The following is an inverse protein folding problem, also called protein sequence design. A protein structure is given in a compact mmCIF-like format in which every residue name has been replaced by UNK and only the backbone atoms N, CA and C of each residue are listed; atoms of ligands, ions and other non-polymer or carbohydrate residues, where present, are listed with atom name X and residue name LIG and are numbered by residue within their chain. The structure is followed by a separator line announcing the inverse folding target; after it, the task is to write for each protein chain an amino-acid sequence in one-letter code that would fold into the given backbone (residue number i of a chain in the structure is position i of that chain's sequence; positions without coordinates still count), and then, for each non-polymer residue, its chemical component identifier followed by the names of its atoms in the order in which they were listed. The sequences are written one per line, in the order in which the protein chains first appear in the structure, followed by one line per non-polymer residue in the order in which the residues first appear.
data_IF_932460860428
#
_entry.id   IF_932460860428
#
_cell.length_a   1.000
_cell.length_b   1.000
_cell.length_c   1.000
_cell.angle_alpha   90.00
_cell.angle_beta   90.00
_cell.angle_gamma   90.00
#
_symmetry.space_group_name_H-M   'P 1'
#
loop_
_entity.id
_entity.type
_entity.pdbx_description
1 polymer ?
#
# COMPACT_ATOMS: atom_id res chain seq x y z
N UNK A 1 4.81 -7.42 2.47
CA UNK A 1 3.44 -6.68 1.56
C UNK A 1 3.77 -5.38 1.06
N UNK A 2 3.80 -4.71 2.63
CA UNK A 2 3.52 -3.49 2.27
C UNK A 2 4.83 -3.07 1.09
N UNK A 3 6.08 -3.65 1.55
CA UNK A 3 7.38 -3.43 1.17
C UNK A 3 7.57 -4.06 -0.22
N UNK A 4 6.50 -5.20 -0.27
CA UNK A 4 6.68 -5.72 -1.94
C UNK A 4 5.90 -4.66 -2.69
N UNK A 5 4.83 -3.84 -2.69
CA UNK A 5 4.23 -3.18 -3.39
C UNK A 5 4.83 -1.74 -3.99
N UNK A 6 5.46 -1.20 -2.65
CA UNK A 6 6.29 -0.66 -2.95
C UNK A 6 7.66 -0.22 -3.75
N UNK A 7 8.28 -1.68 -3.72
CA UNK A 7 9.27 -2.16 -4.64
C UNK A 7 8.50 -2.33 -6.25
N UNK A 8 7.66 -2.88 -6.34
CA UNK A 8 6.79 -3.41 -7.59
C UNK A 8 6.35 -1.58 -8.05
N UNK A 9 5.96 -1.05 -6.91
CA UNK A 9 5.48 0.66 -7.91
C UNK A 9 7.04 1.72 -8.37
N UNK A 10 8.03 1.55 -7.91
CA UNK A 10 9.53 1.75 -8.07
C UNK A 10 9.77 1.22 -10.02
N UNK A 11 9.65 -0.03 -9.46
CA UNK A 11 10.34 -1.18 -10.86
C UNK A 11 9.40 -0.60 -12.41
N UNK A 12 7.86 -0.02 -11.98
CA UNK A 12 6.96 0.26 -12.93
C UNK A 12 7.64 1.88 -13.20
N UNK A 13 7.70 2.51 -12.88
CA UNK A 13 8.19 4.21 -12.52
C UNK A 13 9.36 4.16 -13.18
N UNK A 14 10.32 3.32 -12.66
CA UNK A 14 11.41 2.90 -13.64
C UNK A 14 11.26 2.93 -14.75
N UNK A 15 10.39 1.74 -15.38
CA UNK A 15 9.99 1.40 -16.62
C UNK A 15 9.85 1.97 -17.55
N UNK A 16 8.69 2.99 -16.88
CA UNK A 16 7.79 3.92 -18.12
C UNK A 16 8.54 5.32 -18.03
N UNK A 17 10.19 5.52 -17.33
CA UNK A 17 10.79 6.51 -17.74
C UNK A 17 10.63 8.03 -16.54
N UNK A 18 9.47 7.41 -15.84
CA UNK A 18 8.98 8.50 -14.13
C UNK A 18 10.00 8.43 -13.32
N UNK A 19 11.09 7.80 -13.41
CA UNK A 19 11.92 7.34 -12.22
C UNK A 19 13.45 7.22 -13.11
N UNK A 20 14.28 7.40 -12.84
CA UNK A 20 16.25 6.91 -13.18
C UNK A 20 16.46 5.02 -13.28
N UNK A 21 16.29 4.65 -14.14
CA UNK A 21 17.23 3.69 -14.12
C UNK A 21 18.47 3.01 -13.06
N UNK A 22 18.12 2.61 -11.83
CA UNK A 22 19.14 2.13 -10.71
C UNK A 22 18.95 3.19 -9.44
N UNK A 23 17.63 3.61 -9.72
CA UNK A 23 16.93 4.27 -8.29
C UNK A 23 16.56 3.18 -7.13
N UNK A 24 16.74 3.49 -6.09
CA UNK A 24 16.42 1.88 -4.87
C UNK A 24 15.85 3.34 -3.76
N UNK A 25 14.73 2.28 -3.04
CA UNK A 25 14.20 2.71 -1.66
C UNK A 25 15.23 2.09 -0.59
N UNK A 26 15.31 3.12 0.34
CA UNK A 26 15.96 3.30 1.49
C UNK A 26 15.01 3.11 2.54
N UNK A 27 15.27 2.49 3.49
CA UNK A 27 14.48 2.30 4.97
C UNK A 27 13.26 3.65 5.42
N UNK A 28 13.83 5.12 5.19
CA UNK A 28 13.18 5.91 5.28
C UNK A 28 11.60 5.98 3.55
N UNK A 29 12.44 5.51 2.83
CA UNK A 29 11.31 5.47 2.06
C UNK A 29 10.15 4.33 2.60
N UNK A 30 10.12 3.24 2.87
CA UNK A 30 9.55 2.60 3.41
C UNK A 30 8.42 3.13 4.35
N UNK A 31 9.22 3.50 5.35
CA UNK A 31 8.39 4.41 6.51
C UNK A 31 7.18 5.26 6.18
N UNK A 32 8.19 6.39 5.08
CA UNK A 32 7.68 7.46 4.32
C UNK A 32 6.48 7.14 3.60
N UNK A 33 6.57 5.92 3.05
CA UNK A 33 5.77 5.22 1.63
C UNK A 33 4.32 4.85 1.89
N UNK A 34 3.91 5.42 3.02
CA UNK A 34 2.39 5.08 3.85
C UNK A 34 1.56 6.43 4.43
N UNK A 35 0.42 6.67 4.06
CA UNK A 35 -0.53 7.25 4.48
C UNK A 35 0.17 7.43 6.09
N UNK A 36 0.37 8.95 6.63
CA UNK A 36 0.18 8.98 8.08
C UNK A 36 -0.46 8.31 9.11
N UNK A 37 -1.96 8.82 8.75
CA UNK A 37 -2.91 8.11 9.63
C UNK A 37 -2.85 6.58 9.59
N UNK A 38 -2.79 5.85 8.56
CA UNK A 38 -2.65 4.47 8.29
C UNK A 38 -1.28 4.03 8.57
N UNK A 39 -0.34 4.17 9.81
CA UNK A 39 1.06 3.74 9.52
C UNK A 39 0.39 2.99 11.32
N UNK A 40 1.08 1.26 10.97
CA UNK A 40 1.10 1.17 12.75
C UNK A 40 1.63 1.99 13.52
N UNK A 41 1.04 1.82 15.09
CA UNK A 41 1.21 2.27 15.91
C UNK A 41 1.01 3.71 16.06
N UNK A 42 1.58 4.75 17.36
CA UNK A 42 1.16 6.09 17.60
C UNK A 42 1.93 6.61 17.54
N UNK A 43 3.32 6.39 16.43
CA UNK A 43 4.21 7.54 16.49
C UNK A 43 4.08 8.44 14.44
N UNK A 44 4.26 9.75 14.83
CA UNK A 44 3.62 10.56 13.42
C UNK A 44 5.28 11.14 13.12
N UNK A 45 5.45 11.54 12.15
CA UNK A 45 6.56 12.26 11.87
C UNK A 45 6.03 13.34 11.25
N UNK A 46 7.33 14.22 11.45
CA UNK A 46 6.81 15.86 11.15
C UNK A 46 8.62 16.54 10.98
N UNK A 47 8.88 17.24 9.90
CA UNK A 47 10.13 18.19 9.61
C UNK A 47 11.10 19.13 10.99
N UNK A 48 9.46 19.64 10.96
CA UNK A 48 9.12 20.49 12.19
C UNK A 48 8.52 20.88 12.91
N UNK A 49 8.52 21.63 14.25
CA UNK A 49 7.66 21.71 15.17
C UNK A 49 6.28 21.83 14.65
N UNK A 50 6.05 22.52 13.61
CA UNK A 50 4.95 23.61 12.78
C UNK A 50 4.69 23.36 11.95
N UNK A 51 5.41 22.25 11.43
CA UNK A 51 4.84 21.42 10.02
C UNK A 51 3.80 20.62 10.10
N UNK A 52 3.30 20.14 8.85
CA UNK A 52 2.29 19.40 8.25
C UNK A 52 3.26 18.57 8.76
N UNK A 53 2.50 16.70 8.83
CA UNK A 53 3.05 15.63 9.73
C UNK A 53 2.87 15.37 7.56
N UNK A 54 4.18 14.06 7.93
CA UNK A 54 5.18 13.64 6.23
C UNK A 54 3.89 12.77 6.25
N UNK A 55 4.21 12.32 4.63
CA UNK A 55 2.45 11.54 4.09
C UNK A 55 1.68 11.99 4.33
N UNK A 56 0.79 13.25 5.24
CA UNK A 56 -0.58 13.30 5.20
C UNK A 56 -1.46 14.23 4.32
N UNK A 57 -1.23 13.58 3.20
CA UNK A 57 -2.45 13.93 1.83
C UNK A 57 -3.45 13.48 2.18
N UNK A 58 -4.44 14.26 2.37
CA UNK A 58 -5.56 13.92 2.83
C UNK A 58 -6.69 13.62 1.74
N UNK A 59 -5.95 13.78 0.41
CA UNK A 59 -6.93 13.58 -0.53
C UNK A 59 -6.86 11.51 -0.87
N UNK A 60 -5.62 10.73 -0.15
CA UNK A 60 -5.76 9.52 -0.19
C UNK A 60 -5.97 8.69 1.33
N UNK A 61 -7.47 9.22 1.69
CA UNK A 61 -8.28 8.40 2.62
C UNK A 61 -8.21 6.96 2.02
N UNK A 62 -8.39 5.96 3.43
CA UNK A 62 -8.37 4.73 3.04
C UNK A 62 -10.12 4.35 2.14
N UNK A 63 -9.81 3.71 1.91
CA UNK A 63 -10.74 3.25 0.75
C UNK A 63 -11.98 2.74 2.01
N UNK A 64 -13.27 2.99 1.82
CA UNK A 64 -14.68 2.17 2.57
C UNK A 64 -14.36 1.33 2.36
N UNK A 65 -14.97 0.58 3.39
CA UNK A 65 -15.21 -0.72 3.49
C UNK A 65 -16.22 -1.22 2.26
N UNK A 66 -17.09 -0.92 1.45
CA UNK A 66 -17.59 -0.80 0.56
C UNK A 66 -16.63 -1.58 -0.60
N UNK A 67 -14.98 -1.21 -0.77
CA UNK A 67 -13.97 -1.79 -1.51
C UNK A 67 -13.53 -3.12 -1.23
N UNK A 68 -13.94 -3.22 -0.43
CA UNK A 68 -13.15 -4.79 0.47
C UNK A 68 -12.90 -5.84 -0.76
N UNK A 69 -14.31 -6.29 -1.78
CA UNK A 69 -13.56 -7.08 -2.55
C UNK A 69 -12.70 -6.47 -3.89
N UNK A 70 -12.60 -5.46 -4.25
CA UNK A 70 -12.16 -4.63 -5.52
C UNK A 70 -10.77 -5.12 -4.63
N UNK A 71 -10.46 -4.96 -3.43
CA UNK A 71 -8.94 -5.04 -2.85
C UNK A 71 -8.28 -5.81 -3.07
N UNK A 72 -9.53 -7.21 -2.63
CA UNK A 72 -9.28 -8.56 -2.12
C UNK A 72 -8.90 -9.11 -4.18
N UNK A 73 -9.68 -8.42 -5.16
CA UNK A 73 -9.15 -8.58 -6.65
C UNK A 73 -8.41 -7.93 -6.80
N UNK A 74 -7.77 -7.61 -6.58
CA UNK A 74 -6.59 -6.62 -6.78
C UNK A 74 -5.37 -7.14 -6.30
N UNK A 75 -5.52 -7.71 -4.99
CA UNK A 75 -4.61 -8.23 -4.48
C UNK A 75 -4.54 -9.83 -4.86
N UNK A 76 -5.60 -10.28 -5.17
CA UNK A 76 -4.67 -11.49 -5.58
C UNK A 76 -4.27 -11.33 -7.07
N UNK A 77 -4.69 -10.65 -7.89
CA UNK A 77 -4.50 -10.04 -9.43
C UNK A 77 -2.78 -9.89 -9.01
N UNK A 78 -2.79 -8.82 -8.41
CA UNK A 78 -1.22 -8.42 -7.91
C UNK A 78 -0.18 -9.92 -7.75
N UNK A 79 -1.02 -10.64 -6.83
CA UNK A 79 -0.04 -12.05 -6.08
C UNK A 79 -0.06 -13.05 -7.87
N UNK A 80 -0.30 -12.77 -8.22
CA UNK A 80 -0.75 -13.84 -9.83
C UNK A 80 -0.25 -12.91 -10.98
N UNK A 81 0.60 -11.76 -10.98
CA UNK A 81 1.34 -11.07 -11.87
C UNK A 81 2.64 -11.17 -11.08
N UNK A 82 3.55 -11.88 -10.92
CA UNK A 82 4.57 -12.25 -10.32
C UNK A 82 6.01 -11.31 -11.15
N UNK A 83 5.76 -11.34 -12.74
CA UNK A 83 6.38 -10.08 -13.06
C UNK A 83 6.41 -8.74 -12.81
N UNK A 84 5.12 -8.68 -12.95
CA UNK A 84 4.80 -6.87 -12.48
C UNK A 84 4.15 -6.44 -13.97
N UNK A 85 3.74 -7.23 -14.86
CA UNK A 85 3.51 -6.50 -16.24
C UNK A 85 2.29 -6.37 -16.62
N UNK A 86 1.29 -6.49 -16.01
CA UNK A 86 0.21 -6.44 -16.37
C UNK A 86 -0.35 -4.75 -16.52
N UNK A 87 -1.05 -4.82 -17.46
CA UNK A 87 -1.60 -2.92 -17.50
C UNK A 87 -2.24 -2.86 -16.73
N UNK A 88 -3.03 -3.37 -15.77
CA UNK A 88 -3.72 -2.66 -14.49
C UNK A 88 -2.83 -2.87 -13.68
N UNK A 89 -1.84 -3.44 -13.28
CA UNK A 89 -1.05 -3.94 -12.40
C UNK A 89 -0.63 -2.33 -11.53
N UNK A 90 -0.83 -0.78 -12.07
CA UNK A 90 -0.50 0.39 -11.81
C UNK A 90 -2.05 0.97 -10.49
N UNK A 91 -2.95 0.64 -11.72
CA UNK A 91 -4.75 0.85 -10.73
C UNK A 91 -4.63 -0.21 -9.47
N UNK A 92 -3.85 -1.57 -9.36
CA UNK A 92 -4.02 -2.68 -8.26
C UNK A 92 -3.05 -2.49 -7.19
N UNK A 93 -1.79 -1.24 -8.06
CA UNK A 93 -1.18 -0.60 -6.60
C UNK A 93 -1.71 0.24 -6.18
N UNK A 94 -1.73 1.17 -7.01
CA UNK A 94 -3.20 2.21 -6.58
C UNK A 94 -3.63 2.17 -5.20
N UNK A 95 -4.54 1.27 -5.49
CA UNK A 95 -5.79 0.76 -4.76
C UNK A 95 -5.48 0.03 -3.43
N UNK A 96 -4.13 -0.54 -3.19
CA UNK A 96 -3.24 -1.12 -2.48
C UNK A 96 -2.60 -0.49 -1.77
N UNK A 97 -1.90 0.68 -1.92
CA UNK A 97 -1.05 1.82 -1.47
C UNK A 97 -1.51 2.37 -0.74
N UNK A 98 -2.40 2.84 -1.58
CA UNK A 98 -3.24 4.43 -1.05
C UNK A 98 -3.99 4.19 0.57
N UNK A 99 -4.83 2.93 0.68
CA UNK A 99 -5.13 2.20 1.94
C UNK A 99 -3.69 2.40 3.32
N UNK A 100 -2.89 3.07 2.63
CA UNK A 100 -1.23 2.32 3.70
C UNK A 100 -1.83 1.07 3.72
N UNK A 101 -0.73 0.19 2.74
CA UNK A 101 -0.91 -1.02 3.19
C UNK A 101 0.26 -1.40 4.18
N UNK A 102 0.43 -1.85 5.20
CA UNK A 102 0.43 -2.39 6.61
C UNK A 102 2.21 -3.00 6.19
N UNK A 103 3.62 -2.16 6.36
CA UNK A 103 4.91 -2.82 5.97
C UNK A 103 4.69 -3.89 6.53
N UNK A 104 4.56 -4.28 7.98
CA UNK A 104 4.81 -5.69 8.08
C UNK A 104 4.02 -7.07 7.80
N UNK A 105 4.59 -8.15 7.57
CA UNK A 105 3.74 -9.40 7.19
C UNK A 105 3.76 -9.66 5.57
N UNK A 106 4.01 -11.18 5.51
CA UNK A 106 4.29 -10.98 4.23
C UNK A 106 3.06 -11.40 3.04
N UNK A 107 1.94 -11.21 4.43
CA UNK A 107 0.76 -11.99 3.49
C UNK A 107 -0.33 -10.76 2.97
N UNK A 108 -1.20 -10.61 2.00
CA UNK A 108 -1.66 -9.31 1.73
C UNK A 108 -2.76 -8.96 2.76
N UNK A 109 -2.64 -7.55 2.72
CA UNK A 109 -3.69 -6.86 3.43
C UNK A 109 -3.62 -5.47 2.85
N UNK A 110 -5.18 -4.91 3.68
CA UNK A 110 -5.12 -2.78 3.21
C UNK A 110 -5.54 -2.83 4.82
N UNK A 111 -5.21 -1.20 4.79
CA UNK A 111 -6.44 -0.90 5.66
C UNK A 111 -7.51 -0.21 5.56
N UNK A 112 -8.55 -0.30 6.13
CA UNK A 112 -9.95 0.11 5.78
C UNK A 112 -11.06 0.99 7.02
N UNK A 113 -12.09 1.78 6.11
CA UNK A 113 -12.03 2.51 7.08
C UNK A 113 -13.95 2.40 7.04
N UNK A 114 -14.52 2.11 8.45
CA UNK A 114 -15.93 1.41 8.67
C UNK A 114 -16.76 2.88 8.20
N UNK A 115 -18.02 2.91 8.29
CA UNK A 115 -19.15 3.86 8.12
C UNK A 115 -19.25 4.96 9.39
N UNK A 116 -18.41 4.66 9.97
CA UNK A 116 -17.86 6.02 11.19
C UNK A 116 -16.04 6.05 11.42
N UNK A 117 -15.95 5.81 10.02
CA UNK A 117 -14.64 6.16 10.11
C UNK A 117 -13.33 5.48 10.81
N UNK A 118 -13.89 4.63 11.54
CA UNK A 118 -12.60 3.96 12.34
C UNK A 118 -11.76 2.90 11.20
N UNK A 119 -10.96 3.11 11.69
CA UNK A 119 -9.63 2.34 10.87
C UNK A 119 -9.83 0.33 11.45
N UNK A 120 -9.79 -0.04 10.40
CA UNK A 120 -9.52 -1.44 10.27
C UNK A 120 -8.48 -2.12 9.17
N UNK A 121 -7.98 -3.34 9.46
CA UNK A 121 -7.37 -4.44 8.63
C UNK A 121 -8.07 -4.92 8.24
N UNK A 122 -7.89 -5.43 6.92
CA UNK A 122 -8.52 -6.24 5.86
C UNK A 122 -7.17 -7.40 5.66
N UNK A 123 -7.63 -8.15 5.99
CA UNK A 123 -6.50 -9.51 5.82
C UNK A 123 -7.28 -10.27 4.15
N UNK A 124 -6.22 -10.61 3.42
CA UNK A 124 -7.03 -11.24 2.27
C UNK A 124 -6.51 -12.65 1.63
N UNK A 125 -6.76 -13.65 1.41
CA UNK A 125 -6.26 -14.44 0.99
C UNK A 125 -4.99 -14.60 0.17
N UNK A 126 -4.39 -15.64 0.49
CA UNK A 126 -2.97 -15.49 -0.34
C UNK A 126 -3.23 -16.54 -1.31
N UNK A 127 -2.73 -16.26 -2.30
CA UNK A 127 -2.49 -17.18 -3.65
C UNK A 127 -1.17 -18.61 -3.06
N UNK A 128 -0.98 -18.24 -2.09
CA UNK A 128 0.00 -19.19 -1.08
C UNK A 128 -0.51 -20.05 -0.03
N UNK A 129 -1.81 -19.56 0.23
CA UNK A 129 -2.60 -20.31 1.46
C UNK A 129 -2.97 -21.85 1.11
N UNK A 130 -2.51 -22.50 1.96
CA UNK A 130 -3.27 -23.87 2.19
C UNK A 130 -3.43 -24.49 3.33
N UNK A 131 -4.47 -23.03 3.80
CA UNK A 131 -5.87 -23.01 4.58
C UNK A 131 -6.97 -21.74 4.45
N UNK A 132 -7.84 -21.98 5.15
CA UNK A 132 -8.92 -21.15 5.00
C UNK A 132 -8.94 -20.29 5.88
N UNK A 133 -9.08 -18.67 5.25
CA UNK A 133 -8.71 -17.46 6.28
C UNK A 133 -10.09 -17.02 6.12
#
# INVERSE_FOLDING_TARGET
WGQLLMKRRLERDIRDGLIAKGSKLHESDFLLGVHDLYRVGAIRYKLNDQGNFLDDRDGVAAPPFIELRALEQASRALENDPDNTSLDGREWLRMLIAPGGSLGGARPKASVADEHGHLWIAKFPSTRDDYDV
#
